data_IF_281421002022
#
_entry.id   IF_281421002022
#
_cell.length_a   1.000
_cell.length_b   1.000
_cell.length_c   1.000
_cell.angle_alpha   90.00
_cell.angle_beta   90.00
_cell.angle_gamma   90.00
#
_symmetry.space_group_name_H-M   'P 1'
#
loop_
_entity.id
_entity.type
_entity.pdbx_description
1 polymer ?
#
# COMPACT_ATOMS: atom_id res chain seq x y z
N UNK A 1 -16.75 32.59 -15.92
CA UNK A 1 -15.17 32.14 -15.75
C UNK A 1 -14.38 33.23 -16.72
N UNK A 2 -14.04 33.92 -16.57
CA UNK A 2 -13.40 34.56 -17.75
C UNK A 2 -12.07 34.20 -18.41
N UNK A 3 -11.94 33.96 -19.94
CA UNK A 3 -10.37 33.40 -20.53
C UNK A 3 -8.97 33.86 -20.09
N UNK A 4 -8.99 35.15 -19.52
CA UNK A 4 -7.68 35.40 -18.91
C UNK A 4 -7.52 34.60 -17.42
N UNK A 5 -8.96 34.31 -16.47
CA UNK A 5 -8.85 33.99 -15.35
C UNK A 5 -7.99 32.42 -15.35
N UNK A 6 -8.71 31.83 -16.65
CA UNK A 6 -8.60 30.05 -16.82
C UNK A 6 -6.58 30.39 -16.75
N UNK A 7 -6.28 31.13 -17.59
CA UNK A 7 -4.93 31.23 -18.43
C UNK A 7 -4.08 31.69 -17.39
N UNK A 8 -4.30 32.54 -16.38
CA UNK A 8 -3.69 32.69 -15.03
C UNK A 8 -3.55 31.85 -14.03
N UNK A 9 -4.62 31.36 -13.90
CA UNK A 9 -4.96 29.85 -12.97
C UNK A 9 -3.70 28.79 -13.40
N UNK A 10 -3.21 28.32 -14.95
CA UNK A 10 -3.08 28.00 -14.89
C UNK A 10 -1.77 27.54 -14.89
N UNK A 11 -1.01 29.03 -15.39
CA UNK A 11 -0.04 29.37 -15.42
C UNK A 11 0.53 29.19 -13.67
N UNK A 12 -0.09 29.52 -13.13
CA UNK A 12 0.18 29.29 -11.37
C UNK A 12 0.69 28.06 -10.96
N UNK A 13 -0.86 27.40 -11.31
CA UNK A 13 -0.72 25.72 -11.09
C UNK A 13 0.66 25.38 -12.17
N UNK A 14 1.25 25.65 -12.96
CA UNK A 14 2.66 25.22 -13.73
C UNK A 14 3.61 25.18 -12.78
N UNK A 15 3.35 26.96 -12.14
CA UNK A 15 4.59 26.68 -11.55
C UNK A 15 5.41 26.20 -10.08
N UNK A 16 3.80 26.27 -9.58
CA UNK A 16 3.41 25.23 -8.41
C UNK A 16 4.00 23.76 -8.45
N UNK A 17 3.46 22.96 -9.86
CA UNK A 17 3.63 21.82 -10.13
C UNK A 17 5.22 21.74 -10.16
N UNK A 18 5.77 22.54 -10.74
CA UNK A 18 7.51 22.71 -11.31
C UNK A 18 7.93 22.66 -9.85
N UNK A 19 7.63 23.48 -9.01
CA UNK A 19 8.37 23.69 -8.05
C UNK A 19 8.66 22.39 -6.92
N UNK A 20 7.31 21.70 -7.14
CA UNK A 20 6.71 20.12 -6.41
C UNK A 20 7.68 19.36 -6.75
N UNK A 21 7.98 18.82 -8.49
CA UNK A 21 8.93 18.33 -8.70
C UNK A 21 10.31 18.27 -8.75
N UNK A 22 10.65 19.70 -8.16
CA UNK A 22 11.89 19.80 -7.54
C UNK A 22 12.30 19.49 -6.42
N UNK A 23 11.43 19.82 -5.97
CA UNK A 23 11.66 19.10 -4.41
C UNK A 23 11.36 17.45 -3.92
N UNK A 24 10.61 16.77 -5.11
CA UNK A 24 10.34 15.33 -5.27
C UNK A 24 11.75 15.10 -5.81
N UNK A 25 12.55 15.13 -6.69
CA UNK A 25 13.79 15.14 -7.26
C UNK A 25 14.99 15.14 -5.69
N UNK A 26 14.85 16.31 -4.86
CA UNK A 26 15.46 16.59 -3.98
C UNK A 26 15.33 15.03 -3.28
N UNK A 27 14.23 14.75 -2.71
CA UNK A 27 14.08 13.92 -1.67
C UNK A 27 13.90 12.54 -2.11
N UNK A 28 13.82 12.18 -3.35
CA UNK A 28 14.61 11.06 -4.06
C UNK A 28 15.63 11.00 -4.22
N UNK A 29 16.73 11.41 -4.49
CA UNK A 29 18.00 11.45 -4.39
C UNK A 29 18.64 11.19 -3.01
N UNK A 30 18.02 11.87 -2.12
CA UNK A 30 18.30 11.99 -1.04
C UNK A 30 18.18 10.34 0.07
N UNK A 31 16.71 9.97 -0.46
CA UNK A 31 16.49 8.75 -0.56
C UNK A 31 17.77 7.34 -0.95
N UNK A 32 17.46 7.30 -2.05
CA UNK A 32 18.73 6.81 -2.93
C UNK A 32 19.75 6.60 -2.14
N UNK A 33 20.34 7.66 -1.85
CA UNK A 33 21.59 8.45 -1.55
C UNK A 33 22.04 7.76 0.07
N UNK A 34 20.88 7.92 0.65
CA UNK A 34 20.77 7.31 2.14
C UNK A 34 20.92 5.99 2.14
N UNK A 35 20.40 5.56 1.09
CA UNK A 35 20.51 3.84 1.41
C UNK A 35 21.60 3.29 0.70
N UNK A 36 22.56 3.90 -0.10
CA UNK A 36 23.46 3.25 -1.30
C UNK A 36 22.96 2.90 -2.16
N UNK A 37 21.81 3.08 -2.39
CA UNK A 37 21.42 2.57 -3.70
C UNK A 37 21.91 3.78 -5.16
N UNK A 38 22.68 3.04 -6.23
CA UNK A 38 23.31 3.69 -7.14
C UNK A 38 21.80 4.02 -7.99
N UNK A 39 22.29 4.96 -9.24
CA UNK A 39 20.87 5.88 -9.76
C UNK A 39 20.11 4.50 -10.59
N UNK A 40 20.40 3.15 -10.34
CA UNK A 40 18.89 2.07 -10.94
C UNK A 40 19.19 1.64 -9.90
N UNK A 41 17.51 0.98 -9.46
CA UNK A 41 16.81 0.64 -8.21
C UNK A 41 16.68 -0.62 -8.71
N UNK A 42 17.18 -1.51 -9.64
CA UNK A 42 17.27 -3.01 -10.08
C UNK A 42 17.60 -3.69 -8.16
N UNK A 43 18.41 -2.87 -7.71
CA UNK A 43 19.01 -4.03 -6.75
C UNK A 43 18.13 -3.86 -5.26
N UNK A 44 17.00 -3.25 -5.81
CA UNK A 44 15.58 -3.10 -4.93
C UNK A 44 14.55 -3.76 -5.10
N UNK A 45 13.20 -4.15 -4.41
CA UNK A 45 12.35 -5.09 -4.87
C UNK A 45 11.15 -3.55 -5.78
N UNK A 46 11.15 -2.91 -4.86
CA UNK A 46 10.27 -1.65 -5.02
C UNK A 46 10.37 -0.51 -4.99
N UNK A 47 10.37 0.58 -5.18
CA UNK A 47 10.32 2.26 -4.53
C UNK A 47 8.53 2.75 -5.07
N UNK A 48 8.30 2.81 -3.65
CA UNK A 48 7.19 3.02 -2.86
C UNK A 48 7.24 4.62 -3.25
N UNK A 49 5.59 5.49 -3.67
CA UNK A 49 5.85 7.04 -3.72
C UNK A 49 4.22 7.35 -3.46
N UNK A 50 4.13 7.56 -2.33
CA UNK A 50 2.98 8.02 -1.81
C UNK A 50 2.19 9.14 -1.76
N UNK A 51 1.25 9.56 -2.03
CA UNK A 51 0.73 10.66 -2.65
C UNK A 51 -0.65 11.17 -1.63
N UNK A 52 -1.00 12.12 -0.81
CA UNK A 52 -1.93 12.47 0.14
C UNK A 52 -2.75 13.53 0.09
N UNK A 53 -3.74 13.89 0.00
CA UNK A 53 -4.58 14.82 -0.38
C UNK A 53 -4.06 16.08 0.97
N UNK A 54 -3.35 16.12 1.94
CA UNK A 54 -3.20 16.70 3.02
C UNK A 54 -2.17 16.98 3.90
N UNK A 55 -1.04 17.27 2.78
CA UNK A 55 0.48 17.90 3.40
C UNK A 55 -0.08 18.72 2.79
N UNK A 56 0.04 20.11 4.40
CA UNK A 56 0.08 21.62 3.75
C UNK A 56 0.92 22.19 2.66
N UNK A 57 2.60 21.61 2.72
CA UNK A 57 3.72 21.63 1.95
C UNK A 57 4.62 20.95 1.12
N UNK A 58 4.34 19.37 1.35
CA UNK A 58 4.70 18.49 0.16
C UNK A 58 3.95 17.47 0.63
N UNK A 59 3.21 16.33 -0.39
CA UNK A 59 2.36 15.66 -0.24
C UNK A 59 2.83 14.20 -0.24
N UNK A 60 4.21 14.09 -1.00
CA UNK A 60 4.33 12.94 -0.89
C UNK A 60 5.24 12.06 0.13
N UNK A 61 5.50 11.07 -0.21
CA UNK A 61 6.35 10.07 0.90
C UNK A 61 6.78 9.03 0.40
N UNK A 62 8.85 8.90 0.32
CA UNK A 62 8.94 7.89 -1.00
C UNK A 62 9.81 6.83 0.47
N UNK A 63 9.77 5.61 -0.48
CA UNK A 63 9.88 4.46 0.22
C UNK A 63 10.64 3.56 -0.58
N UNK A 64 11.97 2.70 -0.08
CA UNK A 64 12.44 1.82 -0.27
C UNK A 64 11.78 0.41 0.20
N UNK A 65 12.01 -0.59 -0.48
CA UNK A 65 11.18 -2.13 -0.63
C UNK A 65 12.23 -2.64 -0.96
N UNK A 66 12.99 -3.82 -0.08
CA UNK A 66 14.01 -4.51 -0.23
C UNK A 66 13.32 -5.70 -0.78
N UNK A 67 14.49 -6.85 -1.52
CA UNK A 67 13.93 -8.20 -1.78
C UNK A 67 14.02 -8.42 -0.69
N UNK A 68 12.90 -9.92 -0.44
CA UNK A 68 12.53 -10.44 0.96
C UNK A 68 13.26 -11.56 1.34
N UNK A 69 13.77 -11.43 2.55
CA UNK A 69 15.07 -11.94 3.40
C UNK A 69 13.86 -13.61 3.73
N UNK A 70 14.83 -14.35 3.27
CA UNK A 70 14.31 -16.36 3.71
C UNK A 70 15.21 -16.44 5.16
N UNK A 71 15.89 -15.90 5.52
CA UNK A 71 17.13 -16.37 6.99
C UNK A 71 16.54 -15.20 7.84
N UNK A 72 15.44 -15.55 8.56
CA UNK A 72 14.56 -14.68 9.25
C UNK A 72 15.56 -15.08 10.41
N UNK A 73 16.35 -14.12 11.20
CA UNK A 73 16.77 -13.76 12.56
C UNK A 73 16.26 -12.71 13.58
N UNK A 74 16.07 -12.85 14.69
CA UNK A 74 14.96 -12.56 15.72
C UNK A 74 16.07 -11.36 16.09
N UNK A 75 15.35 -9.87 15.92
CA UNK A 75 16.41 -9.03 16.12
C UNK A 75 16.27 -8.42 17.83
N UNK A 76 16.80 -8.00 18.83
CA UNK A 76 16.80 -7.59 19.68
C UNK A 76 15.79 -6.55 20.15
N UNK A 77 15.70 -5.54 18.98
CA UNK A 77 14.76 -4.56 18.57
C UNK A 77 13.29 -4.36 18.31
N UNK A 78 12.91 -6.13 17.53
CA UNK A 78 11.71 -6.37 17.58
C UNK A 78 11.04 -6.03 18.18
N UNK A 79 9.58 -5.23 17.61
CA UNK A 79 8.11 -5.17 18.28
C UNK A 79 7.96 -6.31 18.98
N UNK A 80 6.87 -6.53 19.89
CA UNK A 80 6.29 -7.68 20.97
C UNK A 80 5.59 -8.38 19.82
N UNK A 81 5.03 -8.08 18.86
CA UNK A 81 3.80 -8.95 18.18
C UNK A 81 4.57 -9.55 16.86
N UNK A 82 5.98 -8.87 16.26
CA UNK A 82 6.87 -9.44 15.73
C UNK A 82 8.14 -10.31 16.22
N UNK A 83 8.20 -10.58 17.92
CA UNK A 83 8.82 -11.53 18.58
C UNK A 83 7.49 -12.82 18.79
N UNK A 84 6.18 -12.20 19.00
CA UNK A 84 5.18 -13.34 18.98
C UNK A 84 5.26 -14.35 17.69
N UNK A 85 5.04 -13.77 16.69
CA UNK A 85 5.02 -14.35 15.67
C UNK A 85 6.22 -15.32 14.95
N UNK A 86 7.35 -14.72 15.21
CA UNK A 86 8.74 -15.64 15.29
C UNK A 86 8.83 -16.61 15.72
N UNK A 87 8.52 -16.86 17.05
CA UNK A 87 8.42 -17.39 18.03
C UNK A 87 7.54 -19.13 17.74
N UNK A 88 6.32 -18.48 17.26
CA UNK A 88 5.74 -19.49 16.60
C UNK A 88 5.89 -19.71 15.04
N UNK A 89 7.13 -19.66 14.66
CA UNK A 89 7.44 -20.07 13.34
C UNK A 89 6.34 -19.66 12.09
N UNK A 90 6.03 -18.09 12.41
CA UNK A 90 4.50 -18.08 11.41
C UNK A 90 5.19 -16.83 10.24
N UNK A 91 6.42 -16.48 10.13
CA UNK A 91 7.20 -15.48 8.72
C UNK A 91 8.34 -17.02 8.01
N UNK A 92 7.38 -16.61 7.01
CA UNK A 92 7.92 -17.19 5.47
C UNK A 92 9.12 -16.16 5.15
N UNK A 93 9.07 -14.60 5.48
CA UNK A 93 9.74 -13.55 4.54
C UNK A 93 9.78 -12.50 5.46
N UNK A 94 10.97 -12.01 5.74
CA UNK A 94 10.95 -10.40 6.34
C UNK A 94 11.36 -9.60 5.18
N UNK A 95 10.76 -8.58 4.92
CA UNK A 95 10.27 -7.14 4.22
C UNK A 95 11.02 -6.11 4.87
N UNK A 96 12.12 -5.92 4.28
CA UNK A 96 12.54 -4.58 4.82
C UNK A 96 12.27 -2.97 4.16
N UNK A 97 11.72 -2.31 4.65
CA UNK A 97 11.10 -1.06 4.58
C UNK A 97 11.43 0.40 4.71
N UNK A 98 12.42 0.83 4.51
CA UNK A 98 13.17 1.91 4.79
C UNK A 98 12.17 3.38 3.70
N UNK A 99 11.44 4.07 4.67
CA UNK A 99 10.83 5.75 4.11
C UNK A 99 11.48 6.40 4.79
N UNK A 100 11.39 7.71 4.17
CA UNK A 100 11.53 9.07 4.04
C UNK A 100 11.21 9.74 5.29
N UNK A 101 10.38 8.94 6.22
CA UNK A 101 9.61 9.25 7.87
C UNK A 101 10.08 8.47 8.79
N UNK A 102 9.49 6.62 8.03
CA UNK A 102 9.55 5.70 9.25
C UNK A 102 10.44 4.83 8.79
N UNK A 103 10.95 3.56 9.39
CA UNK A 103 11.24 2.21 9.25
C UNK A 103 10.15 1.52 9.36
N UNK A 104 10.11 0.61 8.70
CA UNK A 104 8.91 -0.75 9.15
C UNK A 104 9.53 -1.65 8.88
N UNK A 105 8.90 -3.07 9.71
CA UNK A 105 9.46 -4.35 10.00
C UNK A 105 8.04 -5.36 9.18
N UNK A 106 8.11 -5.64 8.01
CA UNK A 106 7.45 -5.77 7.45
C UNK A 106 7.51 -7.43 7.20
N UNK A 107 5.94 -8.59 7.52
CA UNK A 107 6.93 -10.09 7.60
C UNK A 107 5.60 -10.23 6.85
N UNK A 108 6.20 -11.55 5.80
CA UNK A 108 5.21 -12.71 5.37
C UNK A 108 4.64 -13.53 6.08
N UNK A 109 3.56 -13.89 6.64
CA UNK A 109 2.91 -14.85 7.14
C UNK A 109 2.88 -16.22 6.93
N UNK A 110 3.42 -17.21 7.56
CA UNK A 110 3.30 -18.53 6.86
C UNK A 110 2.27 -19.48 8.45
N UNK A 111 2.55 -20.49 8.24
CA UNK A 111 1.69 -21.41 9.57
C UNK A 111 0.86 -20.67 10.40
N UNK A 112 -0.40 -20.46 9.69
CA UNK A 112 -1.37 -19.99 10.00
C UNK A 112 -2.19 -20.54 10.34
N UNK A 113 -2.41 -21.87 11.56
CA UNK A 113 -3.28 -22.69 12.05
C UNK A 113 -3.98 -22.00 12.79
N UNK A 114 -4.55 -22.80 12.88
CA UNK A 114 -6.35 -21.93 14.40
C UNK A 114 -5.40 -22.09 15.27
N UNK A 115 -4.85 -22.45 16.27
CA UNK A 115 -3.78 -22.18 17.54
C UNK A 115 -3.04 -20.91 17.35
N UNK A 116 -2.36 -21.10 16.08
CA UNK A 116 -1.47 -19.51 16.17
C UNK A 116 -2.03 -18.14 15.87
N UNK A 117 -3.52 -17.98 15.21
CA UNK A 117 -4.06 -17.32 14.73
C UNK A 117 -4.78 -16.62 15.79
N UNK A 118 -5.61 -17.99 16.66
CA UNK A 118 -6.28 -17.73 18.00
C UNK A 118 -4.96 -16.72 18.74
N UNK A 119 -3.78 -17.61 19.28
CA UNK A 119 -2.96 -16.54 20.37
C UNK A 119 -2.38 -15.15 19.10
N UNK A 120 -2.39 -15.07 18.02
CA UNK A 120 -2.03 -13.92 17.58
C UNK A 120 -3.22 -12.82 17.73
N UNK A 121 -4.58 -13.32 17.56
CA UNK A 121 -5.38 -12.23 17.83
C UNK A 121 -5.50 -11.97 19.19
N UNK A 122 -5.19 -12.55 20.17
CA UNK A 122 -5.13 -12.55 21.82
C UNK A 122 -4.17 -11.56 22.23
N UNK A 123 -3.03 -11.70 21.22
CA UNK A 123 -1.69 -11.09 21.51
C UNK A 123 -1.96 -9.33 20.86
N UNK A 124 -2.88 -9.15 19.86
CA UNK A 124 -3.25 -8.16 19.37
C UNK A 124 -4.15 -7.23 20.07
N UNK A 125 -4.85 -8.06 20.54
CA UNK A 125 -6.09 -7.39 21.69
C UNK A 125 -4.96 -6.93 22.86
N UNK A 126 -4.09 -7.83 23.57
CA UNK A 126 -3.77 -7.25 24.68
C UNK A 126 -2.40 -6.08 24.37
N UNK A 127 -2.11 -5.70 23.38
CA UNK A 127 -1.07 -4.47 22.56
C UNK A 127 -2.20 -3.63 22.68
N UNK A 128 -3.36 -3.91 21.78
CA UNK A 128 -3.83 -2.47 21.51
C UNK A 128 -5.81 -2.92 21.90
N UNK A 129 -5.90 -2.87 23.20
CA UNK A 129 -7.02 -3.35 23.66
C UNK A 129 -8.38 -2.49 22.81
N UNK A 130 -8.10 -1.33 22.36
CA UNK A 130 -9.27 -0.56 21.58
C UNK A 130 -9.52 -0.76 20.56
N UNK A 131 -8.83 -2.34 20.03
CA UNK A 131 -8.95 -2.87 18.94
C UNK A 131 -9.96 -4.03 18.43
N UNK A 132 -10.27 -4.67 20.28
CA UNK A 132 -11.24 -5.40 20.89
C UNK A 132 -12.51 -5.35 19.44
N UNK A 133 -13.16 -4.34 19.61
CA UNK A 133 -14.43 -3.84 18.85
C UNK A 133 -13.96 -3.93 17.82
N UNK A 134 -13.27 -3.49 17.33
CA UNK A 134 -13.27 -4.02 15.33
C UNK A 134 -12.64 -5.05 15.39
N UNK A 135 -12.19 -6.02 15.91
CA UNK A 135 -11.91 -7.38 15.52
C UNK A 135 -12.45 -8.10 15.13
N UNK A 136 -14.07 -7.99 15.00
CA UNK A 136 -15.55 -8.68 14.75
C UNK A 136 -15.49 -7.84 13.19
N UNK A 137 -14.47 -6.76 12.70
CA UNK A 137 -15.00 -6.26 11.82
C UNK A 137 -13.50 -6.73 11.16
N UNK A 138 -12.89 -7.15 11.43
CA UNK A 138 -11.33 -7.44 10.67
C UNK A 138 -12.04 -8.80 9.85
N UNK A 139 -11.44 -8.38 8.55
CA UNK A 139 -11.74 -10.09 7.70
C UNK A 139 -11.02 -11.08 8.43
N UNK A 140 -12.42 -12.03 8.73
CA UNK A 140 -11.94 -13.17 9.94
C UNK A 140 -10.46 -13.37 9.84
N UNK A 141 -9.40 -12.92 10.88
CA UNK A 141 -8.13 -13.31 11.46
C UNK A 141 -8.13 -14.61 11.94
N UNK A 142 -9.21 -15.34 11.65
CA UNK A 142 -9.47 -16.87 12.03
C UNK A 142 -10.15 -17.10 11.37
N UNK A 143 -10.28 -18.07 10.49
CA UNK A 143 -11.40 -18.64 9.35
C UNK A 143 -11.79 -19.42 10.33
N UNK A 144 -13.37 -19.43 9.70
CA UNK A 144 -14.10 -20.28 11.05
C UNK A 144 -14.00 -21.82 10.81
N UNK A 145 -13.59 -22.28 8.81
CA UNK A 145 -13.37 -23.35 8.94
C UNK A 145 -12.44 -23.77 7.85
N UNK A 146 -11.58 -24.98 7.73
CA UNK A 146 -10.77 -25.40 6.61
C UNK A 146 -10.57 -24.73 4.95
N UNK A 147 -11.62 -23.81 4.83
CA UNK A 147 -12.92 -23.65 3.77
C UNK A 147 -11.97 -21.76 3.69
N UNK A 148 -10.70 -21.88 2.60
CA UNK A 148 -9.93 -20.30 2.17
C UNK A 148 -10.94 -19.70 2.58
N UNK A 149 -10.85 -18.62 3.07
CA UNK A 149 -10.98 -16.80 2.49
C UNK A 149 -9.74 -16.30 3.89
N UNK A 150 -8.98 -15.36 3.05
CA UNK A 150 -8.30 -14.27 3.30
C UNK A 150 -7.44 -14.81 4.21
N UNK A 151 -5.99 -15.35 3.85
CA UNK A 151 -5.69 -15.38 4.98
C UNK A 151 -4.68 -14.09 4.78
N UNK A 152 -4.04 -13.33 5.93
CA UNK A 152 -3.30 -12.14 6.35
C UNK A 152 -2.33 -12.97 5.93
N UNK A 153 -1.32 -11.83 4.60
CA UNK A 153 -0.31 -12.60 4.42
C UNK A 153 1.08 -11.63 4.87
N UNK A 154 0.48 -10.63 5.29
CA UNK A 154 1.94 -9.19 5.43
C UNK A 154 1.02 -8.27 6.24
N UNK A 155 2.14 -8.74 7.34
CA UNK A 155 1.95 -7.88 8.80
C UNK A 155 2.99 -6.94 8.98
N UNK A 156 2.27 -5.35 8.85
CA UNK A 156 3.13 -4.35 9.53
C UNK A 156 3.38 -3.86 10.96
N UNK A 157 4.17 -4.13 11.48
CA UNK A 157 4.48 -3.23 12.33
C UNK A 157 5.31 -2.21 12.48
N UNK A 158 4.84 -1.09 12.38
CA UNK A 158 5.48 0.16 12.16
C UNK A 158 6.13 1.03 14.17
N UNK A 159 7.46 1.14 14.24
CA UNK A 159 7.57 1.80 15.13
C UNK A 159 8.65 2.44 15.78
N UNK A 160 9.32 3.87 16.00
CA UNK A 160 9.78 4.41 17.48
C UNK A 160 8.91 4.18 18.35
N UNK A 161 10.20 4.02 19.29
CA UNK A 161 10.02 4.00 20.65
C UNK A 161 8.51 3.04 21.79
N UNK A 162 7.44 3.49 20.72
CA UNK A 162 6.06 3.59 21.46
C UNK A 162 5.05 2.38 20.72
N UNK A 163 5.08 1.74 19.93
CA UNK A 163 3.85 0.74 19.77
C UNK A 163 2.99 1.38 19.49
N UNK A 164 2.69 2.22 17.92
CA UNK A 164 2.21 2.79 17.38
C UNK A 164 1.01 2.73 16.15
N UNK A 165 1.94 1.64 15.25
CA UNK A 165 0.76 0.94 14.03
C UNK A 165 0.50 -0.55 13.86
N UNK A 166 -0.44 -1.01 13.90
CA UNK A 166 -0.22 -1.85 12.67
C UNK A 166 -0.94 -2.36 11.34
N UNK A 167 0.22 -2.98 10.69
CA UNK A 167 -0.59 -2.69 9.05
C UNK A 167 -0.76 -4.22 8.71
N UNK A 168 -2.46 -4.29 8.58
CA UNK A 168 -2.79 -6.34 8.11
C UNK A 168 -2.74 -6.07 6.99
N UNK A 169 -2.18 -6.82 5.89
CA UNK A 169 -2.94 -6.91 4.67
C UNK A 169 -3.40 -8.88 4.00
N UNK A 170 -4.11 -8.63 3.55
CA UNK A 170 -5.03 -10.08 2.99
C UNK A 170 -4.93 -10.01 1.72
N UNK A 171 -4.81 -11.45 1.43
CA UNK A 171 -4.45 -11.62 0.06
C UNK A 171 -6.09 -11.80 -1.65
N UNK A 172 -5.72 -11.26 -2.15
CA UNK A 172 -7.09 -11.25 -3.11
C UNK A 172 -6.92 -12.33 -4.46
N UNK A 173 -6.01 -13.31 -4.18
CA UNK A 173 -5.92 -14.30 -4.90
C UNK A 173 -5.88 -15.70 -3.97
N UNK A 174 -6.31 -16.83 -4.83
CA UNK A 174 -6.40 -17.99 -4.87
C UNK A 174 -5.04 -18.67 -4.84
N UNK A 175 -4.17 -19.40 -4.12
CA UNK A 175 -2.76 -20.04 -4.33
C UNK A 175 -3.73 -21.78 -4.79
N UNK A 176 -2.95 -22.29 -5.95
CA UNK A 176 -3.02 -23.59 -6.40
C UNK A 176 -1.79 -24.46 -6.27
N UNK A 177 -1.27 -24.34 -5.34
CA UNK A 177 0.15 -24.87 -4.24
C UNK A 177 0.44 -25.18 -2.72
N UNK A 178 0.38 -25.86 -1.93
CA UNK A 178 0.19 -25.80 -0.71
C UNK A 178 1.78 -24.57 -0.33
N UNK A 179 3.09 -24.33 -1.50
CA UNK A 179 3.92 -24.03 -0.85
C UNK A 179 3.60 -22.20 -1.29
N UNK A 180 2.54 -22.13 -1.50
CA UNK A 180 2.22 -20.55 -1.92
C UNK A 180 2.84 -19.73 -3.14
N UNK A 181 3.31 -20.56 -4.45
CA UNK A 181 4.22 -19.78 -5.68
C UNK A 181 3.19 -20.03 -6.91
N UNK A 182 2.45 -20.59 -6.78
CA UNK A 182 1.80 -20.33 -7.80
C UNK A 182 0.02 -20.17 -7.49
N UNK A 183 -0.52 -19.15 -7.99
CA UNK A 183 -1.63 -18.47 -8.14
C UNK A 183 -2.64 -18.10 -8.91
N UNK A 184 -3.75 -17.84 -8.90
CA UNK A 184 -4.29 -17.45 -9.86
C UNK A 184 -5.92 -16.12 -9.21
N UNK A 185 -5.51 -15.29 -10.10
CA UNK A 185 -6.81 -13.93 -10.11
C UNK A 185 -8.40 -14.73 -10.17
N UNK A 186 -8.79 -14.34 -8.66
CA UNK A 186 -10.19 -14.11 -8.54
C UNK A 186 -10.88 -12.88 -8.37
N UNK A 187 -10.58 -12.04 -9.48
CA UNK A 187 -11.51 -10.24 -9.02
C UNK A 187 -12.56 -10.35 -8.64
N UNK A 188 -13.65 -11.28 -9.34
CA UNK A 188 -15.13 -10.87 -9.27
C UNK A 188 -15.23 -11.49 -7.55
N UNK A 189 -14.68 -12.54 -7.42
CA UNK A 189 -15.09 -13.68 -5.93
C UNK A 189 -14.20 -12.62 -4.91
N UNK A 190 -13.22 -11.80 -5.19
CA UNK A 190 -12.85 -10.77 -4.08
C UNK A 190 -13.71 -9.19 -3.86
N UNK A 191 -13.99 -8.68 -5.43
CA UNK A 191 -14.43 -7.69 -5.18
C UNK A 191 -15.89 -8.05 -4.24
N UNK A 192 -16.96 -9.07 -4.60
CA UNK A 192 -17.88 -8.96 -3.93
C UNK A 192 -17.60 -9.80 -2.73
N UNK A 193 -16.56 -10.06 -1.94
CA UNK A 193 -16.28 -10.48 -1.27
C UNK A 193 -15.93 -9.13 -0.37
N UNK A 194 -15.31 -8.08 -0.76
CA UNK A 194 -14.81 -6.68 -0.06
C UNK A 194 -16.31 -5.92 -0.18
N UNK A 195 -17.69 -5.88 -0.58
CA UNK A 195 -18.65 -5.35 -0.53
C UNK A 195 -19.41 -5.77 -0.10
N UNK A 196 -19.72 -7.44 0.75
CA UNK A 196 -20.08 -8.12 1.25
C UNK A 196 -19.68 -8.01 2.76
N UNK A 197 -18.82 -7.37 3.38
CA UNK A 197 -17.83 -6.60 4.67
C UNK A 197 -19.00 -5.53 5.08
N UNK A 198 -19.37 -4.57 3.83
CA UNK A 198 -20.62 -3.26 4.35
C UNK A 198 -19.72 -2.24 5.21
N UNK A 199 -18.29 -2.40 5.13
CA UNK A 199 -17.25 -1.49 5.13
C UNK A 199 -17.65 0.21 4.32
N UNK A 200 -17.99 0.90 4.73
CA UNK A 200 -18.36 2.20 3.79
C UNK A 200 -16.77 2.66 3.21
N UNK A 201 -15.61 2.62 3.99
CA UNK A 201 -14.56 3.08 3.10
C UNK A 201 -14.15 1.97 2.66
N UNK A 202 -14.03 0.74 2.09
CA UNK A 202 -14.20 -0.55 1.13
C UNK A 202 -14.42 -0.37 0.29
N UNK A 203 -16.02 -0.18 0.48
CA UNK A 203 -17.23 0.16 -0.18
C UNK A 203 -16.95 1.83 -1.51
N UNK A 204 -16.22 2.31 -0.71
CA UNK A 204 -15.50 3.66 -1.74
C UNK A 204 -14.81 3.09 -2.67
N UNK A 205 -13.78 2.39 -2.26
CA UNK A 205 -12.23 2.30 -2.82
C UNK A 205 -13.02 0.87 -4.15
N UNK A 206 -13.66 0.31 -4.14
CA UNK A 206 -14.40 -0.82 -4.92
C UNK A 206 -15.04 -0.12 -5.71
N UNK A 207 -16.41 1.20 -5.56
CA UNK A 207 -16.51 1.54 -6.58
C UNK A 207 -15.73 2.15 -7.25
N UNK A 208 -15.00 3.28 -6.86
CA UNK A 208 -13.56 4.00 -7.67
C UNK A 208 -12.92 2.51 -8.61
N UNK A 209 -12.70 1.74 -7.95
CA UNK A 209 -11.78 0.78 -9.40
C UNK A 209 -12.66 0.24 -10.09
N UNK A 210 -14.26 0.47 -9.92
CA UNK A 210 -15.19 -0.42 -10.67
C UNK A 210 -15.54 0.44 -11.72
N UNK A 211 -15.98 2.31 -11.36
CA UNK A 211 -15.97 3.34 -12.48
C UNK A 211 -14.17 3.48 -13.33
N UNK A 212 -13.41 3.27 -12.72
CA UNK A 212 -12.14 3.68 -13.92
C UNK A 212 -11.77 2.70 -14.20
N UNK A 213 -11.92 1.11 -13.81
CA UNK A 213 -10.77 0.00 -14.20
C UNK A 213 -11.74 -1.00 -14.27
N UNK A 214 -12.97 -1.04 -14.22
CA UNK A 214 -14.14 -2.51 -14.35
C UNK A 214 -12.99 -3.26 -15.97
N UNK A 215 -12.62 -2.24 -16.58
CA UNK A 215 -12.49 -2.63 -18.18
C UNK A 215 -11.15 -3.45 -17.98
N UNK A 216 -10.00 -3.04 -17.42
CA UNK A 216 -8.84 -3.30 -17.49
C UNK A 216 -8.94 -4.52 -16.81
N UNK A 217 -9.82 -4.20 -15.11
CA UNK A 217 -9.11 -6.18 -14.63
C UNK A 217 -10.30 -7.08 -15.36
N UNK A 218 -11.72 -6.64 -16.02
CA UNK A 218 -12.28 -7.81 -17.43
C UNK A 218 -11.75 -8.29 -18.09
N UNK A 219 -10.25 -7.65 -19.05
CA UNK A 219 -9.20 -7.72 -19.57
C UNK A 219 -8.30 -8.85 -19.09
N UNK A 220 -8.10 -9.04 -17.80
CA UNK A 220 -7.07 -9.62 -17.53
C UNK A 220 -5.54 -8.74 -17.48
N UNK A 221 -5.83 -7.24 -17.41
CA UNK A 221 -4.68 -6.51 -17.35
C UNK A 221 -4.51 -6.09 -16.22
N UNK A 222 -5.74 -5.66 -15.46
CA UNK A 222 -5.18 -5.38 -13.80
C UNK A 222 -6.05 -6.00 -13.05
N UNK A 223 -5.20 -6.72 -11.54
CA UNK A 223 -5.53 -7.68 -10.85
C UNK A 223 -6.15 -6.66 -9.25
N UNK A 224 -7.06 -7.31 -8.82
CA UNK A 224 -6.48 -7.05 -7.07
C UNK A 224 -5.76 -7.72 -6.69
N UNK A 225 -4.98 -7.33 -5.80
CA UNK A 225 -3.69 -7.67 -5.52
C UNK A 225 -3.48 -7.63 -4.06
N UNK A 226 -3.97 -7.08 -3.27
CA UNK A 226 -3.85 -6.95 -1.32
C UNK A 226 -4.91 -6.33 -1.29
N UNK A 227 -5.75 -6.39 0.24
CA UNK A 227 -6.56 -5.12 0.91
C UNK A 227 -6.24 -4.99 1.95
N UNK A 228 -6.03 -4.19 2.49
CA UNK A 228 -5.23 -3.78 3.94
C UNK A 228 -6.08 -2.69 4.89
N UNK A 229 -5.52 -3.40 6.10
CA UNK A 229 -6.17 -1.75 6.88
C UNK A 229 -4.72 -1.22 7.84
N UNK A 230 -4.27 -0.10 7.85
CA UNK A 230 -3.75 0.21 8.70
C UNK A 230 -4.18 0.90 9.82
N UNK A 231 -4.20 0.40 10.98
CA UNK A 231 -4.72 0.65 12.47
C UNK A 231 -3.73 1.50 13.22
N UNK A 232 -4.09 2.54 13.53
CA UNK A 232 -3.62 3.53 14.59
C UNK A 232 -4.11 3.37 16.17
N UNK A 233 -3.21 3.62 16.98
CA UNK A 233 -4.19 4.02 18.59
C UNK A 233 -5.37 4.75 18.77
N UNK A 234 -5.15 6.15 18.05
CA UNK A 234 -6.12 7.13 18.00
C UNK A 234 -7.43 6.49 17.46
N UNK A 235 -7.77 5.19 17.42
CA UNK A 235 -8.79 4.72 16.50
C UNK A 235 -9.24 5.22 15.31
N UNK A 236 -7.96 5.83 14.65
CA UNK A 236 -8.07 5.81 13.22
C UNK A 236 -7.46 4.75 12.23
N UNK A 237 -8.05 4.51 10.94
CA UNK A 237 -8.01 2.97 10.11
C UNK A 237 -7.88 4.34 9.01
N UNK A 238 -6.71 3.44 8.55
CA UNK A 238 -6.79 3.80 7.11
C UNK A 238 -6.79 2.70 6.06
N UNK A 239 -7.84 2.41 4.94
CA UNK A 239 -8.35 1.08 4.37
C UNK A 239 -7.10 1.18 3.00
N UNK A 240 -7.10 0.49 2.60
CA UNK A 240 -6.13 0.21 1.28
C UNK A 240 -7.09 -1.16 0.09
N UNK A 241 -7.11 -1.27 -0.91
CA UNK A 241 -6.71 -1.78 -2.17
C UNK A 241 -5.86 -1.42 -3.02
N UNK A 242 -4.97 -2.79 -3.11
CA UNK A 242 -3.71 -2.50 -3.88
C UNK A 242 -4.20 -3.43 -5.30
N UNK A 243 -3.88 -2.98 -6.40
CA UNK A 243 -3.84 -3.36 -7.37
C UNK A 243 -2.69 -3.39 -8.42
N UNK A 244 -2.27 -5.12 -8.61
CA UNK A 244 -1.24 -5.32 -10.09
C UNK A 244 -1.75 -5.00 -10.90
N UNK A 245 -0.86 -4.83 -12.05
CA UNK A 245 -0.87 -3.86 -13.68
C UNK A 245 -0.28 -5.64 -14.13
N UNK A 246 -0.94 -5.80 -14.95
CA UNK A 246 -0.44 -6.63 -16.12
C UNK A 246 -0.56 -6.42 -18.02
N UNK A 247 0.12 -5.36 -18.03
CA UNK A 247 0.32 -5.28 -19.25
C UNK A 247 -0.71 -3.81 -20.01
N UNK A 248 -1.57 -3.36 -18.54
CA UNK A 248 -2.06 -2.07 -18.75
C UNK A 248 -1.29 -0.70 -19.14
N UNK A 249 -1.35 0.13 -20.02
CA UNK A 249 -0.68 1.37 -20.02
C UNK A 249 -1.43 1.99 -19.33
N UNK A 250 -1.40 2.12 -17.86
CA UNK A 250 -1.94 3.14 -16.62
C UNK A 250 -1.46 4.84 -17.09
N UNK A 251 -2.70 5.59 -17.06
CA UNK A 251 -2.04 7.04 -16.86
C UNK A 251 -2.35 7.24 -15.87
N UNK A 252 -0.85 7.75 -15.10
CA UNK A 252 -0.82 7.87 -13.83
C UNK A 252 -1.41 9.49 -13.37
N UNK A 253 -1.74 10.53 -14.38
CA UNK A 253 -1.87 11.32 -14.63
C UNK A 253 -3.64 11.52 -14.45
N UNK A 254 -4.19 10.56 -15.20
CA UNK A 254 -5.46 10.24 -15.13
C UNK A 254 -6.16 9.40 -13.77
N UNK A 255 -5.31 8.48 -13.07
CA UNK A 255 -5.41 8.05 -11.36
C UNK A 255 -5.36 9.12 -10.54
N UNK A 256 -4.56 10.18 -10.67
CA UNK A 256 -4.49 11.02 -9.71
C UNK A 256 -5.27 12.02 -9.90
N UNK A 257 -5.78 12.45 -11.05
CA UNK A 257 -6.92 13.31 -11.18
C UNK A 257 -8.30 12.94 -10.24
N UNK A 258 -8.82 11.84 -10.84
CA UNK A 258 -9.89 11.24 -10.78
C UNK A 258 -10.01 10.58 -9.11
N UNK A 259 -8.81 9.83 -8.71
CA UNK A 259 -9.49 9.71 -7.30
C UNK A 259 -9.23 10.75 -6.38
N UNK A 260 -8.62 12.02 -6.65
CA UNK A 260 -8.23 12.82 -6.35
C UNK A 260 -9.66 14.35 -6.08
N UNK A 261 -9.64 14.51 -7.16
CA UNK A 261 -11.11 15.08 -7.64
C UNK A 261 -10.91 16.29 -6.86
N UNK A 262 -10.01 17.61 -8.16
CA UNK A 262 -9.78 18.74 -7.44
C UNK A 262 -9.29 19.21 -8.21
N UNK A 263 -8.46 20.85 -8.02
CA UNK A 263 -7.55 21.54 -8.38
C UNK A 263 -6.84 21.01 -8.36
N UNK A 264 -6.17 20.68 -6.98
CA UNK A 264 -5.33 20.40 -6.16
C UNK A 264 -4.96 18.82 -6.86
N UNK A 265 -5.66 17.89 -6.87
CA UNK A 265 -5.72 16.95 -7.73
C UNK A 265 -4.94 17.03 -8.75
N UNK A 266 -4.96 18.30 -9.83
CA UNK A 266 -4.57 18.60 -11.19
C UNK A 266 -3.24 18.47 -10.58
N UNK A 267 -2.69 19.77 -9.81
CA UNK A 267 -1.74 20.26 -9.41
C UNK A 267 -0.55 18.73 -9.38
N UNK A 268 -0.81 17.87 -8.61
CA UNK A 268 -0.33 16.60 -7.95
C UNK A 268 -0.03 16.06 -8.96
N UNK A 269 -1.03 15.30 -9.96
CA UNK A 269 -1.16 14.82 -11.15
C UNK A 269 -0.12 15.49 -12.13
N UNK A 270 0.26 16.25 -12.40
CA UNK A 270 1.46 17.33 -13.57
C UNK A 270 3.14 16.77 -12.36
N UNK A 271 2.95 16.74 -11.29
CA UNK A 271 4.25 16.87 -10.64
C UNK A 271 4.93 15.58 -10.85
N UNK A 272 4.14 14.40 -10.67
CA UNK A 272 4.17 13.39 -10.35
C UNK A 272 4.50 12.55 -11.88
N UNK A 273 3.57 13.07 -12.87
CA UNK A 273 3.61 12.51 -14.31
C UNK A 273 5.51 13.18 -15.10
N UNK A 274 5.74 14.52 -14.62
CA UNK A 274 6.45 15.12 -14.96
C UNK A 274 7.94 14.43 -14.19
N UNK A 275 7.58 14.18 -12.76
CA UNK A 275 8.67 13.63 -12.39
C UNK A 275 8.91 12.25 -13.35
N UNK A 276 8.12 11.59 -13.49
CA UNK A 276 8.66 9.73 -13.55
C UNK A 276 8.54 10.29 -15.31
N UNK A 277 8.19 10.98 -15.94
CA UNK A 277 8.91 11.21 -17.82
C UNK A 277 10.24 11.39 -17.48
N UNK A 278 10.64 11.73 -16.26
CA UNK A 278 12.15 12.21 -16.34
C UNK A 278 13.23 10.53 -15.46
N UNK A 279 12.01 10.12 -15.09
CA UNK A 279 12.79 8.60 -14.56
C UNK A 279 12.44 7.73 -15.55
N UNK A 280 12.63 7.23 -16.49
CA UNK A 280 12.39 6.60 -17.86
C UNK A 280 13.10 5.09 -17.14
N UNK A 281 13.73 4.64 -16.12
CA UNK A 281 14.45 3.71 -15.44
C UNK A 281 12.80 2.99 -14.76
N UNK A 282 11.84 3.95 -14.30
CA UNK A 282 11.09 3.61 -13.44
C UNK A 282 10.06 2.89 -14.57
N UNK A 283 9.67 1.68 -13.87
CA UNK A 283 8.82 1.11 -14.75
C UNK A 283 6.95 0.93 -13.11
N UNK A 284 5.83 1.72 -13.07
CA UNK A 284 4.86 1.35 -12.56
C UNK A 284 4.69 0.15 -12.49
N UNK A 285 4.85 -0.73 -11.29
CA UNK A 285 4.14 -2.45 -11.40
C UNK A 285 2.45 -2.53 -10.80
N UNK A 286 2.83 -1.47 -9.54
CA UNK A 286 0.95 -1.41 -8.99
C UNK A 286 0.98 -0.16 -8.20
N UNK A 287 0.01 0.38 -7.87
CA UNK A 287 -0.72 1.16 -6.74
C UNK A 287 -1.86 0.71 -6.10
N UNK A 288 -1.88 1.17 -4.29
CA UNK A 288 -2.81 1.11 -3.79
C UNK A 288 -3.62 2.59 -4.12
N UNK A 289 -5.17 1.99 -3.88
CA UNK A 289 -5.86 3.76 -3.26
C UNK A 289 -6.30 3.37 -1.99
N UNK A 290 -6.51 4.60 -0.80
CA UNK A 290 -6.66 4.26 0.43
C UNK A 290 -7.38 5.50 0.86
N UNK A 291 -8.37 5.40 1.38
CA UNK A 291 -9.07 5.94 2.10
C UNK A 291 -9.14 6.03 4.37
N UNK A 292 -9.36 7.16 4.76
CA UNK A 292 -9.46 6.86 6.01
C UNK A 292 -10.70 7.56 6.50
N UNK A 293 -11.14 7.39 8.16
CA UNK A 293 -12.18 7.11 8.88
C UNK A 293 -12.95 8.80 8.59
N UNK A 294 -12.12 9.48 8.16
CA UNK A 294 -12.57 10.76 7.75
C UNK A 294 -12.86 11.40 6.41
N UNK A 295 -12.88 9.77 5.40
CA UNK A 295 -12.42 10.10 4.09
C UNK A 295 -11.49 11.03 3.28
N UNK A 296 -10.20 10.88 3.88
CA UNK A 296 -9.55 11.38 3.20
C UNK A 296 -8.69 10.21 2.79
N UNK A 297 -8.43 11.27 1.07
CA UNK A 297 -7.43 10.16 0.06
C UNK A 297 -6.19 10.06 0.59
N UNK A 298 -5.72 9.11 -0.58
CA UNK A 298 -4.18 8.81 -0.63
C UNK A 298 -4.08 7.56 -1.75
N UNK A 299 -2.79 8.24 -2.52
CA UNK A 299 -2.84 6.72 -3.60
C UNK A 299 -1.02 6.23 -3.11
N UNK A 300 -0.64 5.55 -2.79
CA UNK A 300 0.80 4.56 -3.02
C UNK A 300 1.24 3.95 -4.53
N UNK A 301 2.11 4.23 -5.44
CA UNK A 301 2.42 3.93 -6.37
C UNK A 301 3.57 2.85 -5.98
N UNK A 302 3.81 2.04 -6.67
CA UNK A 302 4.95 0.99 -6.34
C UNK A 302 5.39 0.93 -7.43
N UNK A 303 7.09 1.34 -8.32
CA UNK A 303 7.98 1.31 -8.72
C UNK A 303 8.83 -0.01 -8.94
N UNK A 304 9.16 -0.90 -10.12
CA UNK A 304 10.27 -1.41 -9.94
C UNK A 304 11.37 -1.27 -11.36
N UNK A 305 12.38 -1.45 -11.26
CA UNK A 305 13.61 -1.14 -12.47
C UNK A 305 12.34 -1.88 -13.57
N UNK A 306 12.73 -0.78 -15.02
CA UNK A 306 12.61 -1.30 -16.55
C UNK A 306 13.52 -2.26 -17.14
N UNK A 307 13.48 -3.39 -16.97
CA UNK A 307 14.33 -4.21 -17.46
C UNK A 307 14.74 -3.89 -18.87
N UNK A 308 15.78 -3.76 -19.37
CA UNK A 308 16.12 -3.07 -20.53
C UNK A 308 15.76 -4.30 -21.85
#
# INVERSE_FOLDING_TARGET
>A
MNYIEELLCGRVNYLIASDMVVKLEQVYNKLLNDNGIEKDISNIDSLGINVSEYQKDFPFELKVYYQPEENIETKEKDPELIQFVLDKKMVKYRCVVKGTKLQRNYVVLDNQTYSNMKGFSEKIINIFPDLQDDLGKIPALIPEKEKKYLPIHILGVKNNKYGTAINMEWLLRDYLDDERKIYVYNDIYYKDYILNLKSPQFSELINFIQEVYADAINLGKMHLWLMAIDYFPDYKSKYKIYLKIDGYNLSILHLVRKYFGSQYGFVLSVSIDEFIKQHLELKLYGFAICVDDKGKKSINMYFVSREE
#
